data_IF_259338663294
#
_entry.id   IF_259338663294
#
_cell.length_a   1.000
_cell.length_b   1.000
_cell.length_c   1.000
_cell.angle_alpha   90.00
_cell.angle_beta   90.00
_cell.angle_gamma   90.00
#
_symmetry.space_group_name_H-M   'P 1'
#
loop_
_entity.id
_entity.type
_entity.pdbx_description
1 polymer ?
#
# COMPACT_ATOMS: atom_id res chain seq x y z
N UNK A 1 -12.56 7.32 30.29
CA UNK A 1 -13.33 8.60 28.97
C UNK A 1 -13.98 7.87 28.06
N UNK A 2 -14.47 8.47 26.90
CA UNK A 2 -15.38 7.82 26.11
C UNK A 2 -14.80 8.12 24.34
N UNK A 3 -14.04 7.40 23.81
CA UNK A 3 -12.94 7.64 22.81
C UNK A 3 -14.06 7.14 21.41
N UNK A 4 -14.61 7.97 20.42
CA UNK A 4 -14.95 7.95 18.93
C UNK A 4 -13.98 7.56 18.26
N UNK A 5 -14.03 6.11 17.60
CA UNK A 5 -12.68 6.11 16.74
C UNK A 5 -12.94 5.94 15.38
N UNK A 6 -13.30 6.68 13.94
CA UNK A 6 -13.66 6.72 13.06
C UNK A 6 -13.13 5.31 12.32
N UNK A 7 -13.72 4.95 11.00
CA UNK A 7 -13.21 3.90 10.37
C UNK A 7 -14.23 3.98 9.19
N UNK A 8 -13.55 2.88 8.12
CA UNK A 8 -14.65 3.01 7.28
C UNK A 8 -15.51 1.61 6.74
N UNK A 9 -16.51 1.67 6.20
CA UNK A 9 -17.29 -0.15 6.43
C UNK A 9 -16.45 -0.72 5.92
N UNK A 10 -15.70 -1.16 5.16
CA UNK A 10 -14.91 -2.32 4.33
C UNK A 10 -14.67 -3.34 6.01
N UNK A 11 -14.36 -5.00 5.33
CA UNK A 11 -14.40 -5.72 6.59
C UNK A 11 -13.14 -5.22 7.14
N UNK A 12 -11.68 -5.14 6.24
CA UNK A 12 -10.51 -4.83 6.57
C UNK A 12 -10.42 -3.91 7.28
N UNK A 13 -11.30 -1.92 7.04
CA UNK A 13 -11.58 -1.08 7.35
C UNK A 13 -11.41 -1.41 9.19
N UNK A 14 -13.01 -2.22 9.33
CA UNK A 14 -13.55 -2.80 10.23
C UNK A 14 -12.65 -3.83 11.05
N UNK A 15 -11.84 -4.43 10.57
CA UNK A 15 -10.73 -5.43 11.44
C UNK A 15 -9.55 -4.62 12.07
N UNK A 16 -9.20 -3.69 11.12
CA UNK A 16 -8.18 -2.57 11.59
C UNK A 16 -8.55 -1.89 12.80
N UNK A 17 -9.41 -1.67 12.44
CA UNK A 17 -10.26 -0.54 13.56
C UNK A 17 -10.41 -1.19 15.59
N UNK A 18 -10.75 -2.53 15.27
CA UNK A 18 -11.12 -3.50 16.26
C UNK A 18 -9.52 -3.80 16.85
N UNK A 19 -8.84 -4.36 15.62
CA UNK A 19 -7.19 -4.75 16.45
C UNK A 19 -7.23 -3.32 17.27
N UNK A 20 -7.33 -2.10 16.68
CA UNK A 20 -6.51 -0.91 17.76
C UNK A 20 -7.62 -0.94 18.79
N UNK A 21 -8.62 -0.84 18.70
CA UNK A 21 -9.49 -0.91 20.02
C UNK A 21 -9.38 -2.00 20.94
N UNK A 22 -8.51 -3.22 20.69
CA UNK A 22 -8.47 -4.00 22.03
C UNK A 22 -7.55 -4.30 22.36
N UNK A 23 -6.34 -3.48 21.67
CA UNK A 23 -4.82 -2.91 21.92
C UNK A 23 -5.14 -1.43 23.06
N UNK A 24 -5.56 -0.80 22.60
CA UNK A 24 -6.58 0.33 23.58
C UNK A 24 -6.78 0.08 24.76
N UNK A 25 -7.68 -1.13 24.68
CA UNK A 25 -8.60 -1.36 25.79
C UNK A 25 -7.79 -2.13 27.08
N UNK A 26 -6.69 -3.28 26.06
CA UNK A 26 -5.74 -3.64 26.88
C UNK A 26 -5.04 -2.55 28.17
N UNK A 27 -4.55 -1.78 27.52
CA UNK A 27 -3.48 -0.62 28.07
C UNK A 27 -4.40 0.41 28.80
N UNK A 28 -5.57 0.66 28.31
CA UNK A 28 -6.34 1.74 29.28
C UNK A 28 -7.42 1.10 29.47
N UNK A 29 -8.04 0.46 30.89
CA UNK A 29 -9.09 -0.59 31.05
C UNK A 29 -10.49 0.59 31.66
N UNK A 30 -9.52 1.31 31.46
CA UNK A 30 -10.81 2.70 32.81
C UNK A 30 -11.15 3.37 31.53
N UNK A 31 -11.07 2.98 30.21
CA UNK A 31 -11.04 4.16 28.99
C UNK A 31 -12.21 3.60 28.34
N UNK A 32 -13.49 4.05 27.67
CA UNK A 32 -13.78 3.01 26.43
C UNK A 32 -13.60 3.70 24.85
N UNK A 33 -13.39 2.78 24.35
CA UNK A 33 -13.65 3.12 23.07
C UNK A 33 -14.43 2.42 22.06
N UNK A 34 -15.22 3.20 21.18
CA UNK A 34 -15.73 2.67 20.37
C UNK A 34 -15.84 3.09 18.58
N UNK A 35 -15.89 1.81 17.96
CA UNK A 35 -15.99 2.25 16.44
C UNK A 35 -17.52 2.95 15.59
N UNK A 36 -16.77 4.39 14.94
CA UNK A 36 -17.96 4.60 14.25
C UNK A 36 -17.86 4.42 12.64
N UNK A 37 -18.56 4.22 12.04
CA UNK A 37 -18.72 3.88 10.67
C UNK A 37 -18.71 5.27 10.30
N UNK A 38 -17.68 5.70 9.35
CA UNK A 38 -18.20 6.83 8.33
C UNK A 38 -18.28 6.49 6.68
N UNK A 39 -18.92 6.87 6.20
CA UNK A 39 -19.10 6.39 4.76
C UNK A 39 -18.68 7.32 4.14
N UNK A 40 -17.52 7.06 2.95
CA UNK A 40 -16.61 7.99 2.17
C UNK A 40 -17.56 7.63 0.56
N UNK A 41 -17.12 9.09 0.29
CA UNK A 41 -17.52 8.95 -1.91
C UNK A 41 -16.79 7.76 -2.39
N UNK A 42 -15.73 7.52 -2.09
CA UNK A 42 -14.97 6.63 -2.41
C UNK A 42 -15.24 4.99 -2.38
N UNK A 43 -15.97 4.99 -1.37
CA UNK A 43 -16.95 3.35 -1.58
C UNK A 43 -18.21 3.60 -1.65
N UNK A 44 -18.43 4.59 -2.41
CA UNK A 44 -20.38 4.68 -3.20
C UNK A 44 -19.73 5.19 -4.68
N UNK A 45 -18.26 4.95 -5.04
CA UNK A 45 -18.08 5.50 -6.72
C UNK A 45 -17.32 4.20 -6.79
N UNK A 46 -17.72 2.82 -6.46
CA UNK A 46 -16.67 2.06 -6.83
C UNK A 46 -16.50 1.96 -8.07
N UNK A 47 -18.12 2.03 -9.05
CA UNK A 47 -17.28 2.19 -10.66
C UNK A 47 -16.62 3.13 -11.46
N UNK A 48 -16.78 4.44 -11.09
CA UNK A 48 -15.33 4.92 -11.91
C UNK A 48 -14.18 5.00 -11.71
N UNK A 49 -13.21 5.20 -12.29
CA UNK A 49 -12.18 4.68 -12.40
C UNK A 49 -10.84 5.64 -11.58
N UNK A 50 -10.38 5.30 -11.24
CA UNK A 50 -9.76 6.40 -9.69
C UNK A 50 -8.81 7.46 -9.94
N UNK A 51 -8.18 6.84 -11.74
CA UNK A 51 -7.43 8.30 -12.72
C UNK A 51 -8.77 9.19 -13.19
N UNK A 52 -9.96 9.05 -12.68
CA UNK A 52 -10.86 10.02 -13.39
C UNK A 52 -11.48 10.51 -12.28
N UNK A 53 -11.29 9.98 -10.83
CA UNK A 53 -11.89 10.66 -9.70
C UNK A 53 -11.24 11.51 -9.06
N UNK A 54 -10.56 12.67 -9.90
CA UNK A 54 -9.20 13.63 -9.43
C UNK A 54 -9.28 14.28 -8.18
N UNK A 55 -7.91 13.60 -7.51
CA UNK A 55 -7.21 14.04 -6.29
C UNK A 55 -7.05 13.23 -5.69
N UNK A 56 -5.95 13.53 -4.22
CA UNK A 56 -5.57 12.97 -3.24
C UNK A 56 -6.61 12.93 -2.12
N UNK A 57 -7.44 11.86 -1.44
CA UNK A 57 -7.75 11.80 0.10
C UNK A 57 -9.46 11.37 -0.60
N UNK A 58 -10.17 10.78 -1.48
CA UNK A 58 -11.61 10.43 -1.67
C UNK A 58 -11.84 9.49 -0.62
N UNK A 59 -10.92 8.63 -0.03
CA UNK A 59 -10.96 7.75 1.19
C UNK A 59 -10.70 8.48 2.53
N UNK A 60 -10.51 9.67 2.74
CA UNK A 60 -10.40 9.80 3.67
C UNK A 60 -10.72 11.30 4.07
N UNK A 61 -11.45 12.07 3.43
CA UNK A 61 -11.57 13.55 3.50
C UNK A 61 -13.30 13.54 4.32
N UNK A 62 -14.32 12.39 4.28
CA UNK A 62 -15.29 12.73 5.24
C UNK A 62 -14.88 12.58 6.55
N UNK A 63 -13.79 11.54 6.72
CA UNK A 63 -13.25 11.35 8.09
C UNK A 63 -12.99 12.27 8.49
N UNK A 64 -11.61 12.97 7.93
CA UNK A 64 -11.28 13.86 8.49
C UNK A 64 -11.72 15.12 8.62
N UNK A 65 -13.08 15.50 7.85
CA UNK A 65 -13.87 16.12 8.55
C UNK A 65 -14.66 16.09 9.38
N UNK A 66 -14.78 14.99 10.19
CA UNK A 66 -16.07 13.97 11.34
C UNK A 66 -14.66 14.30 12.86
N UNK A 67 -13.16 14.06 12.14
CA UNK A 67 -11.85 14.41 13.30
C UNK A 67 -12.09 15.93 13.63
N UNK A 68 -12.01 16.74 12.36
CA UNK A 68 -11.70 18.27 12.96
C UNK A 68 -13.01 18.80 13.33
N UNK A 69 -14.13 18.42 13.11
CA UNK A 69 -15.57 18.73 13.65
C UNK A 69 -15.77 18.54 15.39
N UNK A 70 -14.56 17.48 15.69
CA UNK A 70 -14.52 16.49 17.21
C UNK A 70 -15.50 15.64 16.81
N UNK A 71 -16.68 14.88 16.10
CA UNK A 71 -17.19 14.27 16.48
C UNK A 71 -16.64 13.03 16.53
N UNK A 72 -15.54 12.81 16.18
CA UNK A 72 -14.79 11.43 16.40
C UNK A 72 -13.03 12.08 16.80
N UNK A 73 -12.89 10.90 18.01
CA UNK A 73 -11.56 11.33 18.71
C UNK A 73 -10.01 10.55 17.60
N UNK A 74 -10.56 9.95 16.92
CA UNK A 74 -9.43 9.44 16.16
C UNK A 74 -9.70 8.51 14.97
N UNK A 75 -8.89 8.48 14.13
CA UNK A 75 -9.25 7.54 12.98
C UNK A 75 -8.19 6.36 12.35
N UNK A 76 -8.62 5.13 11.60
CA UNK A 76 -7.59 4.50 11.35
C UNK A 76 -7.73 4.23 10.07
N UNK A 77 -6.37 4.06 9.19
CA UNK A 77 -6.14 3.84 8.25
C UNK A 77 -5.11 3.20 8.16
N UNK A 78 -5.01 2.55 6.79
CA UNK A 78 -3.51 2.07 6.42
C UNK A 78 -2.67 3.08 6.10
N UNK A 79 -1.65 3.06 6.12
CA UNK A 79 -0.65 4.29 6.11
C UNK A 79 -0.15 4.29 4.65
N UNK A 80 -0.24 3.32 3.79
CA UNK A 80 -0.08 3.40 2.67
C UNK A 80 -1.15 4.70 1.64
N UNK A 81 -2.31 4.24 2.30
CA UNK A 81 -3.28 5.07 1.61
C UNK A 81 -3.33 6.38 1.85
N UNK A 82 -2.66 6.72 2.76
CA UNK A 82 -2.71 8.33 2.90
C UNK A 82 -1.79 9.42 2.57
N UNK A 83 -2.14 10.27 2.32
CA UNK A 83 -1.49 11.47 1.53
C UNK A 83 -0.23 11.82 2.44
N UNK A 84 0.47 12.59 1.57
CA UNK A 84 2.05 12.60 2.29
C UNK A 84 2.36 13.24 3.68
N UNK A 85 1.39 14.15 3.56
CA UNK A 85 1.01 15.18 4.92
C UNK A 85 -0.40 14.87 5.20
N UNK A 86 -0.55 15.15 6.11
CA UNK A 86 -2.16 15.52 6.79
C UNK A 86 -3.02 16.64 6.72
N UNK A 87 -4.60 16.20 6.95
CA UNK A 87 -4.84 17.89 6.27
C UNK A 87 -4.55 18.76 7.87
N UNK A 88 -4.47 20.27 7.68
CA UNK A 88 -4.18 20.95 8.50
C UNK A 88 -5.28 21.09 9.83
N UNK A 89 -4.78 20.87 10.81
CA UNK A 89 -5.16 20.68 11.70
C UNK A 89 -5.35 19.15 12.69
N UNK A 90 -5.12 18.40 11.57
CA UNK A 90 -4.45 16.77 11.77
C UNK A 90 -3.13 16.51 11.76
N UNK A 91 -2.83 15.35 13.03
CA UNK A 91 -1.56 14.69 12.27
C UNK A 91 -1.95 13.05 12.83
N UNK A 92 -0.87 12.22 12.57
CA UNK A 92 -0.35 10.92 13.07
C UNK A 92 0.12 10.67 13.90
N UNK A 93 -0.09 9.97 14.95
CA UNK A 93 0.46 9.79 15.80
C UNK A 93 2.03 8.37 15.63
N UNK A 94 2.23 8.61 16.14
CA UNK A 94 4.02 7.07 16.32
C UNK A 94 3.21 6.25 15.82
N UNK A 95 3.78 5.17 14.63
CA UNK A 95 3.64 3.84 14.47
C UNK A 95 3.32 2.32 14.96
N UNK A 96 2.61 1.84 15.41
CA UNK A 96 2.33 0.70 16.24
C UNK A 96 3.05 -0.36 15.26
N UNK A 97 3.36 -1.43 16.09
CA UNK A 97 4.10 -2.64 14.88
C UNK A 97 3.66 -2.79 13.88
N UNK A 98 4.16 -2.71 12.99
CA UNK A 98 4.12 -3.37 11.31
C UNK A 98 3.64 -4.90 11.55
N UNK A 99 2.79 -4.81 10.85
CA UNK A 99 2.27 -6.09 9.84
C UNK A 99 3.03 -6.99 8.56
N UNK A 100 3.15 -7.71 8.31
CA UNK A 100 4.23 -8.50 7.44
C UNK A 100 3.94 -7.18 5.52
N UNK A 101 5.03 -6.74 5.44
CA UNK A 101 5.07 -5.88 4.73
C UNK A 101 4.78 -5.97 2.88
N UNK A 102 4.93 -7.28 2.72
CA UNK A 102 5.40 -8.42 1.25
C UNK A 102 3.78 -8.11 1.23
N UNK A 103 4.35 -8.45 -0.28
CA UNK A 103 3.17 -8.80 -1.46
C UNK A 103 2.95 -9.89 -1.48
N UNK A 104 1.87 -10.44 -1.83
CA UNK A 104 1.57 -12.05 -2.06
C UNK A 104 0.84 -12.48 -3.18
N UNK A 105 1.39 -13.69 -3.89
CA UNK A 105 0.57 -13.94 -4.84
C UNK A 105 -0.45 -15.41 -4.08
N UNK A 106 -1.75 -14.86 -5.03
CA UNK A 106 -3.32 -16.21 -4.74
C UNK A 106 -3.51 -16.29 -6.36
N UNK A 107 -3.04 -17.33 -6.05
CA UNK A 107 -3.73 -18.70 -7.59
C UNK A 107 -5.07 -19.59 -7.47
N UNK A 108 -4.91 -19.47 -8.76
CA UNK A 108 -6.39 -20.63 -8.86
C UNK A 108 -5.97 -21.74 -8.85
N UNK A 109 -4.71 -22.18 -9.74
CA UNK A 109 -4.32 -23.30 -10.09
C UNK A 109 -2.81 -24.18 -10.53
N UNK A 110 -2.27 -23.17 -10.04
CA UNK A 110 -0.60 -23.04 -9.75
C UNK A 110 -0.12 -23.01 -8.24
N UNK A 111 0.82 -23.65 -7.80
CA UNK A 111 1.72 -23.89 -6.78
C UNK A 111 2.33 -22.10 -6.42
N UNK A 112 2.97 -21.62 -7.36
CA UNK A 112 3.78 -20.75 -7.65
C UNK A 112 3.98 -19.87 -8.70
N UNK A 113 4.50 -18.85 -8.79
CA UNK A 113 4.78 -18.33 -10.07
C UNK A 113 5.40 -18.62 -11.62
N UNK A 114 6.53 -19.58 -11.16
CA UNK A 114 6.86 -20.01 -11.71
C UNK A 114 6.29 -21.73 -12.78
N UNK A 115 5.22 -22.30 -11.71
CA UNK A 115 4.37 -22.61 -12.58
C UNK A 115 3.41 -22.34 -13.18
N UNK A 116 3.31 -20.93 -13.28
CA UNK A 116 2.07 -20.28 -14.35
C UNK A 116 2.39 -20.43 -15.55
N UNK A 117 1.34 -21.20 -16.90
CA UNK A 117 1.03 -21.61 -18.32
C UNK A 117 1.85 -19.87 -18.94
N UNK A 118 2.59 -19.85 -19.90
CA UNK A 118 3.04 -18.65 -20.23
C UNK A 118 1.31 -17.90 -21.07
N UNK A 119 1.89 -16.80 -20.59
CA UNK A 119 0.83 -15.79 -20.74
C UNK A 119 -0.12 -15.60 -19.92
N UNK A 120 -0.41 -16.42 -18.81
CA UNK A 120 -1.06 -16.62 -17.79
C UNK A 120 -1.85 -14.85 -16.83
N UNK A 121 -2.92 -15.07 -17.09
CA UNK A 121 -3.38 -13.88 -16.43
C UNK A 121 -3.20 -13.59 -15.07
N UNK A 122 -2.68 -11.98 -14.63
CA UNK A 122 -2.58 -11.49 -13.02
C UNK A 122 -3.45 -10.42 -13.20
N UNK A 123 -4.03 -10.60 -11.73
CA UNK A 123 -4.98 -8.99 -11.55
C UNK A 123 -4.39 -8.39 -10.40
N UNK A 124 -4.38 -6.96 -11.06
CA UNK A 124 -3.60 -5.73 -10.07
C UNK A 124 -4.03 -4.67 -10.50
N UNK A 125 -4.59 -3.78 -10.07
CA UNK A 125 -4.83 -2.55 -9.87
C UNK A 125 -3.41 -1.86 -9.58
N UNK A 126 -2.37 -1.98 -9.27
CA UNK A 126 -1.08 -1.14 -8.72
C UNK A 126 0.00 -1.53 -10.33
N UNK A 127 0.54 -0.21 -10.36
CA UNK A 127 0.75 0.10 -11.48
C UNK A 127 2.83 -0.54 -10.91
N UNK A 128 3.10 -0.06 -9.56
CA UNK A 128 3.87 -0.84 -8.48
C UNK A 128 4.23 -2.19 -8.51
N UNK A 129 3.23 -2.96 -8.77
CA UNK A 129 3.24 -4.17 -8.64
C UNK A 129 3.25 -5.14 -10.24
N UNK A 130 2.20 -4.35 -10.87
CA UNK A 130 2.53 -4.82 -12.36
C UNK A 130 3.84 -4.84 -12.99
N UNK A 131 4.84 -3.62 -12.77
CA UNK A 131 5.78 -3.50 -13.31
C UNK A 131 7.10 -4.38 -12.92
N UNK A 132 6.97 -4.39 -11.41
CA UNK A 132 7.69 -5.73 -10.91
C UNK A 132 7.74 -7.10 -11.18
N UNK A 133 6.08 -6.99 -11.62
CA UNK A 133 5.81 -8.57 -11.72
C UNK A 133 6.49 -8.97 -13.37
N UNK A 134 6.41 -8.05 -14.32
CA UNK A 134 6.85 -7.87 -15.56
C UNK A 134 7.83 -7.99 -16.09
N UNK A 135 8.74 -7.55 -14.34
CA UNK A 135 9.91 -7.89 -15.07
C UNK A 135 10.67 -9.09 -14.34
N UNK A 136 9.92 -9.96 -13.28
CA UNK A 136 9.96 -11.20 -12.94
C UNK A 136 9.54 -12.50 -13.80
N UNK A 137 8.49 -11.82 -14.88
CA UNK A 137 7.82 -13.08 -15.82
C UNK A 137 7.38 -12.42 -16.59
N UNK A 138 7.97 -11.76 -18.11
CA UNK A 138 7.74 -11.04 -18.72
C UNK A 138 6.72 -11.37 -20.06
N UNK A 139 6.14 -12.75 -19.71
CA UNK A 139 5.25 -12.93 -20.65
C UNK A 139 3.66 -13.18 -19.89
N UNK A 140 3.56 -12.95 -18.57
CA UNK A 140 2.08 -12.67 -18.26
C UNK A 140 1.70 -11.78 -18.57
N UNK A 141 0.30 -11.44 -18.58
CA UNK A 141 -0.53 -10.59 -19.00
C UNK A 141 -0.72 -10.18 -17.60
N UNK A 142 -0.74 -8.93 -17.04
CA UNK A 142 -1.55 -8.34 -16.05
C UNK A 142 -2.44 -7.14 -16.35
N UNK A 143 -3.45 -7.58 -15.54
CA UNK A 143 -5.14 -6.73 -16.04
C UNK A 143 -5.11 -6.10 -14.64
N UNK A 144 -6.06 -4.87 -15.04
CA UNK A 144 -6.87 -4.05 -13.79
C UNK A 144 -7.59 -4.84 -13.11
N UNK A 145 -7.35 -4.96 -11.75
CA UNK A 145 -8.63 -5.77 -11.03
C UNK A 145 -9.21 -4.51 -9.39
N UNK A 146 -10.22 -4.45 -9.51
CA UNK A 146 -10.38 -3.25 -8.64
C UNK A 146 -11.79 -4.27 -7.52
N UNK A 147 -11.97 -3.49 -6.32
CA UNK A 147 -12.93 -3.61 -5.31
C UNK A 147 -11.70 -4.12 -4.12
N UNK A 148 -12.63 -4.53 -2.99
CA UNK A 148 -11.94 -5.26 -1.71
C UNK A 148 -11.29 -6.46 -1.73
N UNK A 149 -10.50 -6.93 -0.92
CA UNK A 149 -9.91 -8.17 -1.01
C UNK A 149 -10.76 -9.45 -1.24
N UNK A 150 -11.77 -9.29 -0.39
CA UNK A 150 -13.01 -10.21 -0.91
C UNK A 150 -13.77 -10.25 -2.21
N UNK A 151 -13.82 -9.32 -2.54
CA UNK A 151 -14.47 -8.59 -3.77
C UNK A 151 -13.00 -9.39 -5.24
N UNK A 152 -11.80 -8.96 -4.84
CA UNK A 152 -10.75 -9.74 -5.95
C UNK A 152 -10.43 -11.25 -5.53
N UNK A 153 -10.88 -11.83 -4.38
CA UNK A 153 -10.53 -13.14 -4.13
C UNK A 153 -11.64 -13.49 -4.86
N UNK A 154 -13.10 -13.35 -4.63
CA UNK A 154 -14.16 -13.89 -5.47
C UNK A 154 -14.01 -13.78 -6.77
N UNK A 155 -13.83 -12.90 -7.55
CA UNK A 155 -13.41 -12.83 -9.10
C UNK A 155 -12.41 -13.77 -9.35
N UNK A 156 -11.61 -14.13 -8.70
CA UNK A 156 -10.80 -15.30 -8.89
C UNK A 156 -11.08 -16.42 -9.19
N UNK A 157 -12.23 -16.18 -7.78
CA UNK A 157 -12.29 -18.24 -7.79
C UNK A 157 -13.52 -18.09 -8.54
N UNK A 158 -14.27 -17.17 -8.90
CA UNK A 158 -15.71 -17.44 -9.28
C UNK A 158 -15.38 -17.58 -10.65
N UNK A 159 -14.23 -17.17 -11.68
CA UNK A 159 -13.98 -17.02 -12.75
C UNK A 159 -14.62 -15.60 -13.81
N UNK A 160 -14.74 -14.59 -13.13
CA UNK A 160 -15.67 -13.80 -13.28
C UNK A 160 -14.73 -12.79 -14.26
N UNK A 161 -15.18 -12.58 -15.57
CA UNK A 161 -14.40 -11.91 -16.62
C UNK A 161 -14.17 -10.83 -16.21
N UNK A 162 -12.70 -10.22 -16.95
CA UNK A 162 -12.02 -9.07 -16.26
C UNK A 162 -12.22 -8.17 -17.68
N UNK A 163 -12.66 -6.95 -17.71
CA UNK A 163 -12.79 -6.34 -19.35
C UNK A 163 -12.10 -5.30 -19.39
N UNK A 164 -11.28 -5.23 -20.19
CA UNK A 164 -9.82 -4.29 -20.20
C UNK A 164 -10.22 -3.53 -21.69
N UNK A 165 -10.55 -2.58 -21.62
CA UNK A 165 -10.53 -1.31 -22.92
C UNK A 165 -9.18 -1.52 -24.17
N UNK A 166 -9.72 -1.70 -25.43
CA UNK A 166 -8.29 -1.72 -26.26
C UNK A 166 -8.07 0.05 -26.52
N UNK A 167 -6.99 -0.31 -26.28
CA UNK A 167 -6.29 1.14 -26.30
C UNK A 167 -6.45 1.46 -28.44
N UNK A 168 -7.32 2.60 -28.48
CA UNK A 168 -7.40 2.42 -29.68
C UNK A 168 -6.22 3.57 -30.21
N UNK A 169 -5.48 2.95 -30.71
CA UNK A 169 -4.19 4.15 -31.66
C UNK A 169 -4.35 4.05 -33.10
N UNK A 170 -5.36 3.39 -33.36
CA UNK A 170 -5.75 3.24 -35.23
C UNK A 170 -7.15 3.36 -35.85
N UNK A 171 -8.06 4.34 -35.75
CA UNK A 171 -9.44 4.52 -36.30
C UNK A 171 -8.72 5.78 -37.27
N UNK A 172 -9.00 5.25 -38.35
CA UNK A 172 -8.78 5.57 -39.83
C UNK A 172 -10.29 6.19 -39.85
N UNK A 173 -10.69 7.17 -40.23
CA UNK A 173 -11.93 7.74 -39.29
C UNK A 173 -12.72 7.49 -40.58
N UNK A 174 -12.85 6.30 -41.47
CA UNK A 174 -13.94 6.53 -42.69
C UNK A 174 -15.00 5.19 -42.93
N UNK A 175 -14.89 4.29 -41.38
CA UNK A 175 -15.97 2.90 -41.38
C UNK A 175 -16.77 3.46 -40.12
N UNK A 176 -18.04 3.91 -40.61
CA UNK A 176 -19.02 3.84 -39.80
C UNK A 176 -19.67 2.89 -39.92
N UNK A 177 -20.50 2.70 -38.47
CA UNK A 177 -21.79 1.69 -38.69
C UNK A 177 -21.87 0.41 -38.64
N UNK A 178 -20.79 -0.48 -38.41
CA UNK A 178 -21.68 -2.11 -37.71
C UNK A 178 -20.96 -2.79 -36.47
N UNK A 179 -19.67 -2.18 -36.22
CA UNK A 179 -19.42 -3.33 -35.06
C UNK A 179 -19.12 -2.63 -33.49
N UNK A 180 -20.26 -2.51 -32.90
CA UNK A 180 -20.48 -3.06 -31.64
C UNK A 180 -19.84 -4.49 -30.83
N UNK A 181 -18.85 -4.91 -31.55
CA UNK A 181 -18.36 -5.94 -31.30
C UNK A 181 -16.98 -5.58 -31.16
N UNK A 182 -16.00 -5.87 -30.45
CA UNK A 182 -14.66 -5.61 -29.60
C UNK A 182 -14.01 -4.17 -29.18
N UNK A 183 -14.80 -3.49 -28.39
CA UNK A 183 -14.45 -2.59 -27.69
C UNK A 183 -13.31 -2.93 -26.46
N UNK A 184 -13.26 -4.62 -26.36
CA UNK A 184 -13.00 -4.77 -24.43
C UNK A 184 -11.96 -6.37 -24.47
N UNK A 185 -11.06 -6.31 -24.50
CA UNK A 185 -10.19 -7.82 -24.32
C UNK A 185 -11.20 -8.01 -22.97
N UNK A 186 -11.49 -9.81 -23.27
CA UNK A 186 -11.73 -10.45 -22.12
C UNK A 186 -11.35 -10.90 -21.57
N UNK A 187 -10.54 -11.18 -20.04
CA UNK A 187 -9.54 -11.99 -19.22
C UNK A 187 -10.28 -13.05 -18.17
N UNK A 188 -9.89 -13.87 -17.87
CA UNK A 188 -9.93 -14.78 -16.93
C UNK A 188 -8.96 -14.81 -15.84
N UNK A 189 -9.20 -14.49 -14.35
CA UNK A 189 -7.70 -14.60 -13.47
C UNK A 189 -7.35 -16.06 -13.53
N UNK A 190 -5.73 -16.39 -13.74
CA UNK A 190 -4.95 -17.45 -13.02
C UNK A 190 -4.83 -17.31 -11.83
N UNK A 191 -4.45 -15.56 -11.58
CA UNK A 191 -3.57 -14.97 -10.47
C UNK A 191 -3.83 -13.50 -10.15
N UNK A 192 -4.03 -13.21 -8.50
CA UNK A 192 -4.14 -12.04 -8.46
C UNK A 192 -2.47 -11.88 -6.87
N UNK A 193 -2.58 -10.39 -7.31
CA UNK A 193 -1.36 -9.93 -5.81
C UNK A 193 -2.01 -9.09 -4.98
N UNK A 194 -2.02 -9.31 -3.61
CA UNK A 194 -2.49 -8.70 -2.57
C UNK A 194 -1.31 -8.58 -2.01
N UNK A 195 -1.91 -7.21 -0.69
CA UNK A 195 -0.42 -7.24 0.37
C UNK A 195 -1.43 -8.12 1.30
N UNK A 196 0.21 -9.12 2.00
CA UNK A 196 0.20 -9.65 3.42
C UNK A 196 -0.36 -9.47 4.18
N UNK A 197 -0.23 -8.28 4.82
CA UNK A 197 -1.10 -7.53 5.66
C UNK A 197 -2.44 -7.14 6.00
N UNK A 198 -2.78 -7.22 4.69
CA UNK A 198 -4.61 -7.26 4.59
C UNK A 198 -4.80 -8.69 4.27
N UNK A 199 -4.35 -9.16 3.76
CA UNK A 199 -5.17 -11.09 3.84
C UNK A 199 -5.26 -11.27 5.20
N UNK A 200 -4.29 -11.76 5.73
CA UNK A 200 -3.92 -12.05 7.18
C UNK A 200 -4.45 -11.51 8.01
N UNK A 201 -5.01 -9.67 8.17
CA UNK A 201 -5.84 -9.21 8.69
C UNK A 201 -7.40 -9.78 9.12
N UNK A 202 -7.65 -10.07 7.30
CA UNK A 202 -9.04 -10.40 7.39
C UNK A 202 -9.08 -12.24 7.47
N UNK A 203 -7.97 -12.94 8.24
CA UNK A 203 -7.79 -14.02 8.36
C UNK A 203 -8.01 -14.88 7.38
N UNK A 204 -7.78 -14.80 5.87
CA UNK A 204 -7.53 -15.47 4.94
C UNK A 204 -5.99 -15.91 4.75
N UNK A 205 -5.42 -16.16 5.33
CA UNK A 205 -3.39 -16.22 4.96
C UNK A 205 -3.13 -17.66 4.42
N UNK A 206 -4.30 -18.44 4.65
CA UNK A 206 -4.31 -20.14 4.26
C UNK A 206 -4.58 -19.59 2.67
N UNK A 207 -4.88 -18.69 2.17
CA UNK A 207 -5.20 -18.20 0.31
C UNK A 207 -4.04 -18.36 -0.14
N UNK A 208 -3.04 -17.51 0.23
CA UNK A 208 -1.16 -16.95 0.70
C UNK A 208 -1.19 -18.57 -0.20
N UNK A 209 -1.05 -18.29 -1.63
CA UNK A 209 0.19 -19.48 -2.40
C UNK A 209 1.85 -19.55 -2.51
N UNK A 210 1.86 -17.54 -2.60
CA UNK A 210 3.26 -17.30 -2.51
C UNK A 210 3.33 -15.91 -2.09
N UNK A 211 4.60 -15.92 -1.47
CA UNK A 211 5.39 -14.19 -0.56
C UNK A 211 6.25 -13.81 -1.66
N UNK A 212 6.20 -13.00 -1.96
CA UNK A 212 7.44 -12.10 -2.90
C UNK A 212 8.41 -11.64 -1.71
N UNK A 213 9.64 -12.01 -2.23
CA UNK A 213 10.89 -11.36 -1.07
C UNK A 213 10.87 -9.90 -1.25
N UNK A 214 11.01 -8.85 -0.84
CA UNK A 214 10.97 -7.64 -0.88
C UNK A 214 12.36 -7.06 -1.60
N UNK A 215 13.03 -7.69 -1.86
CA UNK A 215 14.00 -8.05 -3.43
C UNK A 215 13.23 -8.18 -4.63
N UNK A 216 12.12 -8.96 -4.48
CA UNK A 216 11.14 -9.20 -5.93
C UNK A 216 10.59 -8.37 -6.25
N UNK A 217 10.07 -7.93 -5.37
CA UNK A 217 8.60 -6.83 -5.23
C UNK A 217 8.71 -6.05 -4.35
N UNK A 218 9.82 -4.64 -4.13
CA UNK A 218 9.66 -3.86 -3.19
C UNK A 218 7.83 -3.63 -3.00
N UNK A 219 7.35 -3.62 -1.42
CA UNK A 219 6.45 -3.30 -0.73
C UNK A 219 6.48 -1.66 -1.44
N UNK A 220 4.77 -1.04 -1.02
CA UNK A 220 4.66 0.46 -1.31
C UNK A 220 4.53 0.80 -0.05
N UNK A 221 5.29 2.25 0.25
CA UNK A 221 5.80 2.68 1.21
C UNK A 221 4.61 2.85 2.60
N UNK A 222 5.35 2.20 3.69
CA UNK A 222 4.16 2.17 4.74
C UNK A 222 3.71 0.85 4.74
N UNK A 223 3.60 0.26 3.36
CA UNK A 223 2.93 -1.40 3.43
C UNK A 223 2.75 -2.01 5.16
N UNK A 224 1.70 -2.37 5.48
CA UNK A 224 1.43 -2.97 6.66
C UNK A 224 1.25 -2.47 8.03
N UNK A 225 1.86 -1.38 8.18
CA UNK A 225 1.15 -0.23 8.84
C UNK A 225 0.35 0.62 9.11
N UNK A 226 -0.64 0.94 10.35
CA UNK A 226 -1.78 1.14 10.48
C UNK A 226 -1.32 2.98 10.40
N UNK A 227 -2.37 4.17 10.06
CA UNK A 227 -1.89 5.46 10.16
C UNK A 227 -3.27 5.36 11.48
N UNK A 228 -2.79 6.05 12.37
CA UNK A 228 -3.74 6.31 13.72
C UNK A 228 -3.68 8.14 13.20
N UNK A 229 -4.77 8.69 12.99
CA UNK A 229 -4.73 9.94 13.01
C UNK A 229 -5.66 10.57 14.03
N UNK A 230 -5.31 11.84 14.41
CA UNK A 230 -6.05 12.81 15.47
C UNK A 230 -6.05 13.74 14.90
N UNK A 231 -6.61 14.99 15.94
CA UNK A 231 -6.59 16.18 16.04
C UNK A 231 -4.79 16.62 16.89
N UNK A 232 -4.52 17.24 15.75
CA UNK A 232 -2.85 17.78 16.06
C UNK A 232 -3.17 18.30 18.29
N UNK A 233 -4.22 19.15 18.46
CA UNK A 233 -3.92 19.46 19.78
C UNK A 233 -4.55 18.46 20.78
N UNK A 234 -4.93 17.14 20.55
CA UNK A 234 -5.37 16.21 20.95
C UNK A 234 -4.14 15.54 21.99
N UNK A 235 -3.85 16.32 22.70
CA UNK A 235 -2.24 16.07 23.53
C UNK A 235 -2.15 14.83 23.97
N UNK A 236 -3.66 14.80 24.72
CA UNK A 236 -3.90 13.56 25.94
C UNK A 236 -3.95 11.99 25.16
N UNK A 237 -4.97 12.37 23.93
CA UNK A 237 -4.74 11.02 22.92
C UNK A 237 -3.99 10.73 23.02
N UNK A 238 -2.77 11.28 22.01
CA UNK A 238 -1.63 11.53 21.48
C UNK A 238 -0.19 10.60 22.42
N UNK A 239 -0.40 11.19 23.34
CA UNK A 239 0.55 10.27 24.53
C UNK A 239 -0.09 9.36 24.88
N UNK A 240 -1.60 8.64 24.71
CA UNK A 240 -1.74 7.38 24.84
C UNK A 240 -1.16 6.36 23.51
N UNK A 241 -1.47 7.12 22.65
CA UNK A 241 -1.09 5.94 21.02
C UNK A 241 0.40 5.69 21.15
N UNK A 242 0.94 6.74 21.14
CA UNK A 242 2.23 7.24 21.08
C UNK A 242 3.79 5.82 22.77
N UNK A 243 2.49 6.04 23.50
CA UNK A 243 2.97 5.16 24.27
C UNK A 243 3.02 3.37 24.26
N UNK A 244 2.05 2.86 23.03
CA UNK A 244 1.96 1.96 22.38
C UNK A 244 2.45 1.85 20.69
N UNK A 245 3.81 2.87 20.44
CA UNK A 245 4.42 3.13 19.23
C UNK A 245 5.31 1.76 19.51
N UNK A 246 6.22 1.56 18.23
CA UNK A 246 7.24 0.19 17.83
C UNK A 246 8.25 1.54 16.80
N UNK A 247 9.21 1.45 17.77
CA UNK A 247 10.62 2.28 17.40
C UNK A 247 11.37 2.03 15.87
N UNK A 248 11.34 0.66 15.55
CA UNK A 248 11.68 0.16 14.34
C UNK A 248 10.56 0.68 13.27
N UNK A 249 9.52 0.15 13.15
CA UNK A 249 8.63 0.29 12.74
C UNK A 249 8.26 1.72 12.51
N UNK A 250 8.09 3.08 13.30
CA UNK A 250 8.36 4.10 13.17
C UNK A 250 9.35 4.94 12.31
N UNK A 251 10.38 4.15 12.57
CA UNK A 251 11.80 4.46 12.43
C UNK A 251 11.34 4.33 10.50
N UNK A 252 11.37 3.08 9.82
CA UNK A 252 11.49 2.54 8.69
C UNK A 252 9.91 3.37 8.63
N UNK A 253 9.09 2.76 8.86
CA UNK A 253 7.96 3.92 7.62
C UNK A 253 7.97 5.55 7.92
N UNK A 254 8.76 6.05 8.52
CA UNK A 254 8.88 7.61 8.26
C UNK A 254 10.51 7.56 7.31
N UNK A 255 10.61 6.94 7.16
CA UNK A 255 12.38 7.15 5.66
C UNK A 255 11.32 6.53 4.49
N UNK A 256 10.75 5.55 4.55
CA UNK A 256 9.47 5.12 3.28
C UNK A 256 8.95 6.37 2.93
N UNK A 257 8.13 7.11 3.56
CA UNK A 257 7.08 7.93 3.45
C UNK A 257 7.99 9.04 3.13
N UNK A 258 9.08 9.21 3.93
CA UNK A 258 9.81 10.56 3.10
C UNK A 258 10.84 10.68 1.80
N UNK A 259 10.79 9.33 1.62
CA UNK A 259 11.30 8.77 0.11
C UNK A 259 10.25 8.85 -0.62
N UNK A 260 8.93 9.14 -0.45
CA UNK A 260 7.57 8.77 -1.54
C UNK A 260 7.41 10.48 -1.67
N UNK A 261 7.50 11.53 -0.55
CA UNK A 261 7.36 12.62 -0.35
C UNK A 261 8.27 13.20 -1.76
N UNK A 262 9.75 12.93 -1.11
CA UNK A 262 10.58 13.51 -1.90
C UNK A 262 11.01 12.95 -3.53
N UNK A 263 10.68 12.16 -3.54
CA UNK A 263 10.22 11.36 -4.90
C UNK A 263 9.30 12.16 -5.66
N UNK A 264 8.69 12.95 -5.52
CA UNK A 264 7.52 13.25 -5.88
C UNK A 264 6.26 11.99 -6.44
N UNK A 265 6.24 11.04 -5.82
CA UNK A 265 5.42 9.90 -6.02
C UNK A 265 4.11 10.00 -5.62
N UNK A 266 3.37 9.27 -6.31
CA UNK A 266 1.63 9.08 -5.90
C UNK A 266 0.97 8.20 -6.56
N UNK A 267 -0.17 7.66 -6.29
CA UNK A 267 -0.63 6.31 -6.28
C UNK A 267 -0.99 5.79 -7.84
N UNK A 268 -0.63 7.14 -8.67
CA UNK A 268 -0.95 6.45 -9.98
C UNK A 268 0.96 6.22 -11.07
N UNK A 269 1.87 6.47 -9.85
CA UNK A 269 2.98 5.86 -10.74
C UNK A 269 3.66 5.18 -9.77
N UNK A 270 4.59 4.34 -10.26
CA UNK A 270 5.02 3.05 -10.20
C UNK A 270 5.94 3.10 -8.92
N UNK A 271 5.49 3.14 -7.84
CA UNK A 271 6.40 3.95 -6.60
C UNK A 271 6.48 2.79 -5.54
N UNK A 272 7.87 2.21 -5.17
CA UNK A 272 8.07 1.38 -4.09
C UNK A 272 8.86 2.15 -3.03
N UNK A 273 9.09 1.70 -1.84
CA UNK A 273 10.04 1.87 -0.63
C UNK A 273 9.89 0.61 0.48
N UNK A 274 11.30 0.51 0.90
CA UNK A 274 11.09 -0.74 2.62
C UNK A 274 12.22 -0.41 2.86
N UNK A 275 12.06 0.13 3.91
CA UNK A 275 12.88 -0.01 4.68
C UNK A 275 13.29 -1.01 6.06
N UNK A 276 14.41 -1.39 6.49
CA UNK A 276 14.31 -2.52 7.22
C UNK A 276 15.96 -2.38 8.03
N UNK A 277 15.63 -2.84 9.50
CA UNK A 277 17.16 -2.89 10.67
C UNK A 277 17.66 -4.38 10.06
N UNK A 278 18.86 -4.21 9.25
CA UNK A 278 19.29 -5.11 9.38
C UNK A 278 20.74 -5.08 10.28
N UNK A 279 20.89 -6.38 11.01
CA UNK A 279 22.31 -6.55 11.40
C UNK A 279 23.27 -7.59 10.60
N UNK A 280 24.50 -6.81 10.29
CA UNK A 280 25.62 -7.69 9.96
C UNK A 280 26.04 -9.17 10.60
N UNK A 281 25.50 -10.23 10.00
CA UNK A 281 25.85 -11.52 10.43
C UNK A 281 27.39 -11.66 9.42
N UNK A 282 28.48 -11.74 11.04
CA UNK A 282 29.49 -12.27 10.77
C UNK A 282 30.33 -11.99 9.10
N UNK A 283 31.55 -11.19 9.29
CA UNK A 283 32.47 -11.47 9.07
C UNK A 283 32.97 -11.20 10.61
N UNK A 284 33.62 -12.53 11.49
CA UNK A 284 34.69 -12.78 12.33
C UNK A 284 34.40 -11.33 13.56
N UNK A 285 34.00 -12.43 14.72
CA UNK A 285 34.98 -12.08 15.88
C UNK A 285 34.99 -10.20 16.58
N UNK A 286 33.82 -9.77 16.71
CA UNK A 286 33.87 -8.58 16.85
C UNK A 286 32.33 -8.46 17.78
N UNK A 287 31.98 -7.93 18.83
CA UNK A 287 30.56 -8.07 19.58
C UNK A 287 29.98 -7.13 19.53
N UNK A 288 30.60 -5.43 18.75
CA UNK A 288 29.41 -4.82 18.52
C UNK A 288 28.56 -5.35 16.99
N UNK A 289 27.65 -5.39 17.69
CA UNK A 289 26.34 -5.49 16.44
C UNK A 289 26.01 -4.33 15.81
N UNK A 290 26.79 -4.11 15.06
CA UNK A 290 26.30 -2.88 14.77
C UNK A 290 25.00 -3.06 13.12
N UNK A 291 23.97 -2.30 13.89
CA UNK A 291 22.95 -2.26 13.12
C UNK A 291 23.05 -1.17 12.04
N UNK A 292 22.24 -1.56 10.81
CA UNK A 292 22.33 -0.87 9.76
C UNK A 292 20.42 -0.91 9.06
N UNK A 293 20.65 0.09 8.57
CA UNK A 293 19.22 0.67 7.68
C UNK A 293 19.45 -0.14 6.57
N UNK A 294 18.86 -0.81 6.28
CA UNK A 294 18.79 -1.37 4.61
C UNK A 294 17.43 -0.22 3.72
N UNK A 295 17.51 0.31 2.99
CA UNK A 295 16.08 1.23 2.01
C UNK A 295 16.27 0.50 0.61
N UNK A 296 15.49 -0.20 0.37
CA UNK A 296 14.84 -0.55 -0.91
C UNK A 296 14.55 0.28 -1.36
N UNK A 297 14.26 1.08 -2.92
CA UNK A 297 13.53 1.61 -3.09
C UNK A 297 13.61 2.03 -4.62
N UNK A 298 12.16 1.93 -5.25
CA UNK A 298 11.86 2.16 -6.66
C UNK A 298 10.92 3.23 -7.12
N UNK A 299 11.45 3.64 -8.30
CA UNK A 299 10.38 4.95 -9.40
C UNK A 299 10.71 4.48 -10.53
N UNK A 300 9.68 5.02 -11.39
CA UNK A 300 9.35 5.07 -12.46
C UNK A 300 8.21 6.00 -13.34
N UNK A 301 8.22 6.02 -14.72
CA UNK A 301 7.38 6.19 -15.53
C UNK A 301 5.78 5.86 -15.05
N UNK A 302 4.50 6.68 -15.53
CA UNK A 302 3.38 6.17 -15.76
C UNK A 302 3.18 4.74 -16.55
N UNK A 303 3.91 4.65 -17.96
CA UNK A 303 3.73 4.21 -18.66
C UNK A 303 4.39 2.54 -18.09
N UNK A 304 5.77 2.52 -17.40
CA UNK A 304 6.55 1.96 -17.04
C UNK A 304 7.75 1.26 -18.05
N UNK A 305 8.08 2.23 -18.71
CA UNK A 305 9.16 1.81 -20.00
C UNK A 305 10.43 2.36 -19.23
N UNK A 306 10.40 3.52 -18.29
CA UNK A 306 11.38 3.79 -17.63
C UNK A 306 11.01 3.41 -16.11
N UNK A 307 11.84 2.69 -15.12
CA UNK A 307 11.95 2.16 -14.11
C UNK A 307 13.42 1.73 -13.76
N UNK A 308 14.04 2.83 -12.30
CA UNK A 308 14.94 2.54 -11.56
C UNK A 308 14.82 2.13 -9.93
N UNK A 309 15.75 1.06 -9.75
CA UNK A 309 15.80 0.87 -8.12
C UNK A 309 17.03 1.10 -8.07
N UNK A 310 17.20 1.42 -6.62
CA UNK A 310 18.27 1.73 -5.61
C UNK A 310 18.11 0.76 -4.47
N UNK A 311 19.04 0.25 -3.76
CA UNK A 311 19.76 0.04 -2.43
C UNK A 311 20.85 0.68 -1.60
N UNK A 312 20.02 1.12 -0.81
CA UNK A 312 21.05 2.28 0.33
C UNK A 312 21.32 1.13 1.70
N UNK A 313 22.42 1.54 2.12
CA UNK A 313 22.63 0.78 3.21
C UNK A 313 23.70 1.36 4.07
N UNK A 314 22.78 1.77 5.40
CA UNK A 314 23.90 3.20 6.16
C UNK A 314 23.73 2.72 7.67
N UNK A 315 24.51 3.16 8.27
CA UNK A 315 24.58 2.91 9.86
C UNK A 315 23.48 3.66 10.12
N UNK A 316 22.97 3.23 11.29
CA UNK A 316 21.45 3.03 11.99
C UNK A 316 21.75 4.69 12.64
N UNK A 317 22.64 5.35 12.82
CA UNK A 317 23.00 6.44 13.69
C UNK A 317 23.44 7.83 12.63
N UNK A 318 23.05 7.38 11.22
CA UNK A 318 23.41 8.18 9.95
C UNK A 318 21.97 9.32 9.95
N UNK A 319 22.11 10.08 9.83
CA UNK A 319 20.97 11.34 9.60
C UNK A 319 20.24 10.49 8.18
N UNK A 320 18.83 10.67 8.86
CA UNK A 320 17.99 9.67 7.70
C UNK A 320 17.40 10.58 6.31
N UNK A 321 17.93 12.03 6.55
CA UNK A 321 17.50 12.78 5.50
C UNK A 321 18.52 12.45 4.46
N UNK A 322 19.92 12.15 4.61
CA UNK A 322 20.84 11.75 3.74
C UNK A 322 20.75 10.69 2.96
N UNK A 323 20.06 9.36 3.80
CA UNK A 323 19.89 7.86 3.06
C UNK A 323 18.81 8.24 2.29
N UNK A 324 17.83 8.87 2.08
CA UNK A 324 16.46 9.59 1.33
C UNK A 324 16.87 10.58 0.56
N UNK A 325 17.87 11.37 0.51
CA UNK A 325 18.22 12.26 -0.67
C UNK A 325 19.39 11.36 -1.67
N UNK A 326 20.12 10.67 -0.91
CA UNK A 326 21.01 9.65 -1.92
C UNK A 326 19.67 8.61 -2.68
N UNK A 327 19.30 8.47 -2.17
CA UNK A 327 17.92 7.33 -2.96
C UNK A 327 17.39 7.78 -3.70
N UNK A 328 16.44 8.93 -4.05
CA UNK A 328 16.25 10.06 -4.31
C UNK A 328 17.01 10.06 -5.92
N UNK A 329 18.66 10.74 -5.78
CA UNK A 329 19.39 11.32 -6.35
C UNK A 329 19.93 10.23 -7.51
N UNK A 330 20.25 9.04 -7.08
CA UNK A 330 20.31 7.80 -7.69
C UNK A 330 19.08 7.21 -8.39
N UNK A 331 17.57 7.20 -8.23
CA UNK A 331 16.78 7.33 -9.07
C UNK A 331 16.69 8.41 -10.11
N UNK A 332 16.86 9.10 -9.84
CA UNK A 332 16.56 10.48 -10.56
C UNK A 332 17.39 10.23 -11.67
N UNK A 333 18.80 10.01 -11.55
CA UNK A 333 19.83 9.94 -12.37
C UNK A 333 20.12 8.77 -12.97
N UNK A 334 19.55 7.61 -12.67
CA UNK A 334 18.73 6.25 -13.50
C UNK A 334 17.90 6.34 -14.65
N UNK A 335 16.48 7.39 -13.84
CA UNK A 335 16.08 7.82 -15.29
C UNK A 335 16.12 9.51 -16.09
N UNK A 336 17.46 9.79 -15.59
CA UNK A 336 17.59 10.85 -16.75
C UNK A 336 16.39 11.86 -16.07
N UNK A 337 16.11 12.33 -15.12
CA UNK A 337 14.91 13.42 -14.26
C UNK A 337 16.14 14.53 -13.48
N UNK A 338 15.51 15.39 -13.75
CA UNK A 338 15.83 16.75 -12.55
C UNK A 338 15.26 16.23 -11.19
#
# INVERSE_FOLDING_TARGET
MRYLIGTRGSKLALVQTDYVIDKLKRAYPDDDFEAVIIKTTGDLEQKKALDKIGSKGIFVKEIEDELLAGKIHMAVHSMKDMPDEPAAGLTFAKAWKREDPRDVLVLKNAASLDELPHGAVIGTGSKRRKYQLLKLRPDLKVVGIRGNIDTRLRKLYDGEIIYEEIADNTVNNNEIANEKQNKYNEYRLDGIVLAAAGIKRIGRDSEITQYFSEDDMIPAPAQGTLALELRADNAKLMAKLDALSDEKTNLCAGIEREFLKRIGGNCHLPVAAYCDIVSEKDRGNDSNKNNRLKLLAMFGSEDGKKLARTEQVWDITSDRNNIVERAVHDIRYKLEID
#
